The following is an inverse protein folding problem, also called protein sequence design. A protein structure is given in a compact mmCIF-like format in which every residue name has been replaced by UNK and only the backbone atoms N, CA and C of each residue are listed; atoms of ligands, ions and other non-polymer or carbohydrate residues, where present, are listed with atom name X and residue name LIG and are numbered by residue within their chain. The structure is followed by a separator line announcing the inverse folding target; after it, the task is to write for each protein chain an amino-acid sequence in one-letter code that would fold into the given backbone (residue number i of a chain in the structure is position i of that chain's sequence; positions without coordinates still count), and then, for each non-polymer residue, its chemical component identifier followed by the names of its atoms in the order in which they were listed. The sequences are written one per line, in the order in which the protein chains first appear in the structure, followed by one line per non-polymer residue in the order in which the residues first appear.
data_IF_031846949228
#
_entry.id   IF_031846949228
#
_cell.length_a   1.000
_cell.length_b   1.000
_cell.length_c   1.000
_cell.angle_alpha   90.00
_cell.angle_beta   90.00
_cell.angle_gamma   90.00
#
_symmetry.space_group_name_H-M   'P 1'
#
loop_
_entity.id
_entity.type
_entity.pdbx_description
1 polymer ?
#
# COMPACT_ATOMS: atom_id res chain seq x y z
N UNK A 1 -12.12 -9.80 -1.37
CA UNK A 1 -13.73 -9.96 -2.30
C UNK A 1 -14.16 -8.71 -2.19
N UNK A 2 -13.33 -7.70 -3.18
CA UNK A 2 -14.12 -6.47 -4.04
C UNK A 2 -15.82 -6.06 -4.65
N UNK A 3 -16.19 -5.27 -3.78
CA UNK A 3 -17.59 -4.62 -4.65
C UNK A 3 -17.45 -3.32 -4.65
N UNK A 4 -18.10 -3.73 -6.18
CA UNK A 4 -17.86 -2.17 -6.72
C UNK A 4 -19.30 -1.06 -6.32
N UNK A 5 -19.37 -0.44 -6.29
CA UNK A 5 -20.45 0.65 -5.57
C UNK A 5 -20.79 1.97 -7.10
N UNK A 6 -22.23 1.74 -7.67
CA UNK A 6 -22.12 2.44 -8.78
C UNK A 6 -23.18 3.81 -8.34
N UNK A 7 -23.08 4.52 -7.57
CA UNK A 7 -23.89 5.91 -8.16
C UNK A 7 -23.41 6.76 -9.44
N UNK A 8 -24.31 6.81 -9.82
CA UNK A 8 -24.16 7.59 -11.24
C UNK A 8 -22.90 9.13 -11.11
N UNK A 9 -22.24 8.49 -11.93
CA UNK A 9 -20.39 8.82 -12.83
C UNK A 9 -19.54 8.65 -11.46
N UNK A 10 -19.68 8.21 -10.33
CA UNK A 10 -17.87 7.97 -9.24
C UNK A 10 -18.46 6.12 -9.12
N UNK A 11 -17.51 5.80 -9.44
CA UNK A 11 -17.04 4.22 -9.54
C UNK A 11 -16.04 4.11 -7.96
N UNK A 12 -16.31 3.91 -7.10
CA UNK A 12 -15.73 3.24 -6.25
C UNK A 12 -15.65 1.71 -5.50
N UNK A 13 -14.88 1.77 -4.93
CA UNK A 13 -14.22 0.35 -4.34
C UNK A 13 -14.62 -0.30 -3.10
N UNK A 14 -14.63 -0.61 -2.59
CA UNK A 14 -15.72 -1.29 -0.76
C UNK A 14 -14.63 -2.39 -0.69
N UNK A 15 -13.34 -1.55 0.48
CA UNK A 15 -12.68 -2.68 1.03
C UNK A 15 -13.07 -2.53 2.76
N UNK A 16 -12.65 -3.93 3.58
CA UNK A 16 -12.64 -3.48 4.47
C UNK A 16 -11.78 -2.23 5.46
N UNK A 17 -12.59 -1.80 6.35
CA UNK A 17 -12.12 -1.09 7.21
C UNK A 17 -11.00 -1.13 7.75
N UNK A 18 -9.57 -0.12 7.61
CA UNK A 18 -8.82 0.00 8.57
C UNK A 18 -8.56 0.61 9.71
N UNK A 19 -8.98 0.13 10.94
CA UNK A 19 -9.43 1.34 11.81
C UNK A 19 -8.24 2.07 12.32
N UNK A 20 -6.73 1.55 12.53
CA UNK A 20 -5.88 2.68 12.39
C UNK A 20 -5.24 3.38 11.30
N UNK A 21 -5.63 3.12 10.54
CA UNK A 21 -5.29 4.29 9.59
C UNK A 21 -3.95 3.95 8.33
N UNK A 22 -3.29 4.97 8.22
CA UNK A 22 -2.47 5.11 7.30
C UNK A 22 -1.30 5.35 8.80
N UNK A 23 -0.19 4.22 7.60
CA UNK A 23 1.37 4.20 8.77
C UNK A 23 1.92 5.96 8.92
N UNK A 24 1.31 6.51 7.83
CA UNK A 24 2.13 8.02 8.01
C UNK A 24 1.66 8.31 9.41
N UNK A 25 0.55 8.68 9.64
CA UNK A 25 -0.05 9.03 11.48
C UNK A 25 0.81 8.25 12.31
N UNK A 26 1.32 7.31 12.14
CA UNK A 26 1.76 6.73 13.03
C UNK A 26 3.61 6.81 12.73
N UNK A 27 4.05 7.72 11.83
CA UNK A 27 5.34 8.62 11.73
C UNK A 27 5.24 9.93 12.35
N UNK A 28 4.10 10.70 12.01
CA UNK A 28 4.43 11.99 12.73
C UNK A 28 3.96 12.01 14.08
N UNK A 29 3.90 11.55 15.15
CA UNK A 29 3.38 11.62 16.29
C UNK A 29 4.51 10.87 17.20
N UNK A 30 5.18 11.88 17.75
CA UNK A 30 6.19 11.88 18.89
C UNK A 30 5.67 10.94 20.20
N UNK A 31 4.38 10.90 20.58
CA UNK A 31 3.45 10.21 21.48
C UNK A 31 3.11 8.79 21.11
N UNK A 32 3.05 8.23 19.62
CA UNK A 32 2.49 7.70 19.56
C UNK A 32 3.72 5.79 20.00
N UNK A 33 4.28 6.69 20.41
CA UNK A 33 5.33 5.20 21.52
C UNK A 33 5.33 3.50 21.45
N UNK A 34 5.23 3.12 19.75
CA UNK A 34 4.77 1.69 19.56
C UNK A 34 6.22 1.37 20.10
N UNK A 35 6.45 0.05 20.74
CA UNK A 35 7.08 -0.51 21.05
C UNK A 35 8.33 -0.97 19.60
N UNK A 36 9.47 -2.12 20.20
CA UNK A 36 10.21 -1.93 19.08
C UNK A 36 9.50 -3.00 18.11
N UNK A 37 8.67 -4.09 18.87
CA UNK A 37 8.34 -5.54 18.36
C UNK A 37 7.28 -5.33 17.59
N UNK A 38 5.91 -3.98 17.84
CA UNK A 38 5.00 -3.65 16.83
C UNK A 38 5.90 -3.06 15.57
N UNK A 39 6.61 -2.22 16.07
CA UNK A 39 7.49 -1.51 14.34
C UNK A 39 8.09 -2.96 13.83
N UNK A 40 8.57 -3.82 13.94
CA UNK A 40 9.36 -4.62 13.28
C UNK A 40 8.19 -5.85 12.97
N UNK A 41 6.84 -5.88 13.57
CA UNK A 41 5.98 -6.72 12.94
C UNK A 41 5.37 -5.91 11.66
N UNK A 42 5.23 -4.49 12.29
CA UNK A 42 4.72 -3.63 10.67
C UNK A 42 6.00 -4.24 9.39
N UNK A 43 7.25 -3.62 9.70
CA UNK A 43 8.05 -3.95 9.13
C UNK A 43 8.06 -5.03 8.39
N UNK A 44 7.69 -6.10 8.93
CA UNK A 44 8.15 -7.39 8.21
C UNK A 44 6.52 -7.79 7.85
N UNK A 45 5.48 -7.62 7.85
CA UNK A 45 4.10 -7.61 7.17
C UNK A 45 4.08 -6.62 6.08
N UNK A 46 5.03 -5.19 5.70
CA UNK A 46 5.23 -4.71 4.62
C UNK A 46 5.72 -5.47 3.53
N UNK A 47 7.10 -6.30 3.93
CA UNK A 47 8.31 -6.48 3.45
C UNK A 47 7.51 -8.14 2.99
N UNK A 48 6.82 -8.96 3.25
CA UNK A 48 5.81 -9.77 3.30
C UNK A 48 5.05 -9.44 2.47
N UNK A 49 4.22 -8.47 2.35
CA UNK A 49 3.09 -7.94 1.19
C UNK A 49 3.85 -7.72 0.31
N UNK A 50 4.72 -6.67 0.22
CA UNK A 50 5.57 -6.76 -1.31
C UNK A 50 6.27 -7.55 -1.77
N UNK A 51 7.12 -8.94 -0.97
CA UNK A 51 6.93 -10.04 -1.92
C UNK A 51 5.95 -10.67 -1.99
N UNK A 52 5.13 -10.53 -1.62
CA UNK A 52 3.81 -11.24 -2.12
C UNK A 52 3.40 -10.64 -3.41
N UNK A 53 3.10 -9.79 -3.87
CA UNK A 53 2.40 -8.78 -5.31
C UNK A 53 3.97 -8.99 -6.24
N UNK A 54 5.04 -8.87 -5.77
CA UNK A 54 6.33 -9.16 -6.76
C UNK A 54 6.79 -10.59 -7.19
N UNK A 55 6.07 -11.64 -6.24
CA UNK A 55 6.87 -13.10 -6.32
C UNK A 55 5.65 -13.74 -6.54
N UNK A 56 4.88 -14.05 -5.52
CA UNK A 56 3.69 -15.45 -5.18
C UNK A 56 2.69 -14.96 -5.83
N UNK A 57 1.80 -14.19 -6.88
CA UNK A 57 1.10 -13.49 -7.80
C UNK A 57 1.85 -13.77 -9.05
N UNK A 58 0.14 -14.97 -9.96
CA UNK A 58 0.26 -15.35 -10.78
C UNK A 58 0.76 -14.16 -11.83
N UNK A 59 0.65 -12.90 -11.57
CA UNK A 59 1.21 -12.01 -12.76
C UNK A 59 2.03 -11.23 -11.33
N UNK A 60 3.30 -10.98 -11.69
CA UNK A 60 3.68 -10.01 -10.67
C UNK A 60 3.68 -8.43 -11.21
N UNK A 61 3.17 -7.82 -9.73
CA UNK A 61 2.34 -6.64 -10.08
C UNK A 61 3.70 -5.63 -9.41
N UNK A 62 3.71 -4.64 -9.86
CA UNK A 62 4.71 -3.43 -9.44
C UNK A 62 3.42 -2.43 -8.78
N UNK A 63 4.02 -2.19 -7.37
CA UNK A 63 3.06 -0.87 -6.82
C UNK A 63 3.51 0.27 -7.39
N UNK A 64 4.74 0.85 -7.67
CA UNK A 64 4.62 2.48 -8.04
C UNK A 64 4.42 3.39 -7.26
N UNK A 65 3.30 3.34 -5.98
CA UNK A 65 3.52 4.48 -5.15
C UNK A 65 3.59 3.99 -3.72
N UNK A 66 4.51 3.45 -3.50
CA UNK A 66 4.73 2.78 -2.12
C UNK A 66 5.38 3.90 -1.19
N UNK A 67 4.21 3.86 -0.43
CA UNK A 67 4.63 5.45 0.64
C UNK A 67 3.84 5.36 1.98
N UNK A 68 4.15 5.51 3.04
CA UNK A 68 3.58 5.40 4.45
C UNK A 68 1.98 5.58 4.21
N UNK A 69 1.67 6.62 3.18
CA UNK A 69 -0.29 6.91 3.82
C UNK A 69 -0.41 5.83 2.94
N UNK A 70 0.10 5.05 2.03
CA UNK A 70 -0.31 4.10 0.85
C UNK A 70 -0.45 2.12 2.13
N UNK A 71 0.00 2.69 3.07
CA UNK A 71 0.00 1.12 4.18
C UNK A 71 -0.55 1.70 4.81
N UNK A 72 -1.81 1.06 5.15
CA UNK A 72 -3.02 1.02 5.92
C UNK A 72 -2.71 -0.21 6.87
N UNK A 73 -3.20 -0.07 8.05
CA UNK A 73 -3.03 -1.10 9.53
C UNK A 73 -4.80 -1.20 10.06
N UNK A 74 -4.52 -2.29 10.00
CA UNK A 74 -5.80 -2.79 10.50
C UNK A 74 -6.10 -2.58 12.44
N UNK A 75 -7.05 -3.44 12.68
CA UNK A 75 -7.13 -3.52 14.41
C UNK A 75 -6.09 -3.86 15.25
N UNK A 76 -5.16 -4.62 14.87
CA UNK A 76 -3.70 -5.37 15.47
C UNK A 76 -2.42 -5.12 14.96
N UNK A 77 -2.90 -3.92 14.17
CA UNK A 77 -1.23 -3.05 14.06
C UNK A 77 -0.80 -4.11 12.79
N UNK A 78 -1.26 -4.67 11.84
CA UNK A 78 -1.06 -5.85 11.04
C UNK A 78 -1.09 -4.81 9.20
N UNK A 79 -0.25 -4.21 8.68
CA UNK A 79 0.21 -3.52 7.83
C UNK A 79 -0.85 -4.13 6.47
N UNK A 80 -1.49 -3.59 5.76
CA UNK A 80 -1.91 -4.09 4.55
C UNK A 80 -1.41 -2.83 3.38
N UNK A 81 -1.04 -3.62 2.38
CA UNK A 81 -0.64 -2.27 1.62
C UNK A 81 -2.17 -2.12 0.38
N UNK A 82 -1.57 -0.20 0.15
CA UNK A 82 -3.23 -0.13 -0.63
C UNK A 82 -3.23 1.47 -1.56
N UNK A 83 -4.23 1.22 -2.66
CA UNK A 83 -3.68 2.46 -3.18
C UNK A 83 -2.87 1.75 -4.42
N UNK A 84 -3.46 0.78 -5.39
CA UNK A 84 -3.17 0.27 -6.68
C UNK A 84 -3.35 1.16 -7.97
N UNK A 85 -3.55 2.44 -7.89
CA UNK A 85 -4.41 2.76 -8.84
C UNK A 85 -3.27 3.61 -9.60
N UNK A 86 -1.74 3.08 -9.51
CA UNK A 86 -0.46 3.37 -10.59
C UNK A 86 0.22 2.32 -10.17
N UNK A 87 -0.60 1.07 -10.18
CA UNK A 87 0.72 -0.32 -10.14
C UNK A 87 0.12 -0.68 -11.38
N UNK A 88 1.39 -2.18 -11.68
CA UNK A 88 1.69 -2.31 -13.19
C UNK A 88 1.60 -3.83 -13.40
N UNK A 89 1.67 -4.30 -14.30
CA UNK A 89 1.87 -5.61 -14.22
C UNK A 89 3.40 -5.76 -15.18
N UNK A 90 4.16 -6.59 -14.37
CA UNK A 90 5.30 -6.62 -15.03
C UNK A 90 5.50 -7.79 -16.16
N UNK A 91 6.21 -7.41 -17.22
CA UNK A 91 6.18 -8.21 -18.48
C UNK A 91 4.99 -7.21 -19.35
N UNK A 92 4.13 -7.33 -19.55
CA UNK A 92 3.50 -5.99 -20.37
C UNK A 92 4.57 -5.07 -20.60
N UNK A 93 4.59 -4.69 -21.80
CA UNK A 93 6.09 -3.83 -22.56
C UNK A 93 5.93 -2.19 -22.39
N UNK A 94 5.85 -1.48 -20.98
CA UNK A 94 5.86 -0.41 -20.64
C UNK A 94 6.84 -0.09 -19.79
N UNK A 95 8.18 -0.62 -19.99
CA UNK A 95 9.44 -0.01 -19.53
C UNK A 95 9.37 1.54 -19.97
N UNK A 96 8.35 2.20 -19.31
CA UNK A 96 8.63 3.77 -18.96
C UNK A 96 9.67 3.51 -18.46
N UNK A 97 11.13 4.15 -18.78
CA UNK A 97 11.99 4.88 -18.19
C UNK A 97 11.64 5.97 -17.90
N UNK A 98 11.58 6.57 -16.84
CA UNK A 98 11.88 8.05 -16.56
C UNK A 98 12.39 8.88 -16.80
N UNK A 99 12.32 9.78 -18.36
CA UNK A 99 13.37 10.28 -19.04
C UNK A 99 13.29 11.49 -18.33
N UNK A 100 12.79 12.07 -16.97
CA UNK A 100 12.82 13.11 -16.59
C UNK A 100 12.77 12.56 -14.94
N UNK A 101 13.77 12.68 -14.12
CA UNK A 101 13.92 12.53 -12.59
C UNK A 101 13.54 14.04 -11.96
N UNK A 102 11.64 14.25 -12.19
CA UNK A 102 11.45 15.17 -11.39
C UNK A 102 10.72 14.75 -10.33
N UNK A 103 11.44 14.26 -9.22
CA UNK A 103 11.27 14.10 -7.88
C UNK A 103 10.15 15.16 -7.63
N UNK A 104 9.26 14.90 -6.45
CA UNK A 104 8.48 15.53 -5.72
C UNK A 104 9.37 16.33 -4.24
N UNK A 105 9.43 17.57 -4.27
CA UNK A 105 9.96 17.82 -3.00
C UNK A 105 8.40 17.80 -1.92
#
# INVERSE_FOLDING_TARGET
MEEQCLRRRCIGHCFEFMHNGSLQKHLSDESCGHDWNTRYRIIKGICEGLRYIHEDLEESLLHLDLKPDNILLDEDMVPKIADFGLSRIFGDQLTMATQNSFGTL
#
